data_IF_028099707355
#
_entry.id   IF_028099707355
#
_cell.length_a   1.000
_cell.length_b   1.000
_cell.length_c   1.000
_cell.angle_alpha   90.00
_cell.angle_beta   90.00
_cell.angle_gamma   90.00
#
_symmetry.space_group_name_H-M   'P 1'
#
loop_
_entity.id
_entity.type
_entity.pdbx_description
1 polymer ?
#
# COMPACT_ATOMS: atom_id res chain seq x y z
N UNK A 1 -5.58 23.22 46.31
CA UNK A 1 -4.63 22.90 47.48
C UNK A 1 -3.56 21.59 47.10
N UNK A 2 -3.93 20.69 47.62
CA UNK A 2 -3.02 19.67 47.44
C UNK A 2 -2.14 19.26 46.30
N UNK A 3 -3.47 19.28 45.20
CA UNK A 3 -3.54 19.05 43.81
C UNK A 3 -2.62 19.88 42.72
N UNK A 4 -3.14 21.35 43.14
CA UNK A 4 -2.23 22.34 42.78
C UNK A 4 -1.37 22.67 43.13
N UNK A 5 -0.20 21.84 44.44
CA UNK A 5 0.71 22.26 44.93
C UNK A 5 0.53 23.70 45.37
N UNK A 6 -0.30 23.80 46.29
CA UNK A 6 -0.76 25.54 46.92
C UNK A 6 -1.31 25.25 48.43
N UNK A 7 -0.13 25.25 49.04
CA UNK A 7 -0.04 25.92 50.31
C UNK A 7 0.00 24.33 51.57
N UNK A 8 0.15 23.00 50.94
CA UNK A 8 0.37 21.94 51.28
C UNK A 8 1.00 21.96 52.35
N UNK A 9 2.01 22.90 52.27
CA UNK A 9 3.07 23.08 53.53
C UNK A 9 2.34 23.39 54.74
N UNK A 10 1.48 24.53 54.99
CA UNK A 10 0.80 25.16 55.68
C UNK A 10 -0.19 23.83 56.20
N UNK A 11 -0.79 22.87 55.61
CA UNK A 11 -2.09 22.27 56.33
C UNK A 11 -1.38 21.28 56.55
N UNK A 12 0.03 20.88 56.26
CA UNK A 12 0.88 20.08 56.38
C UNK A 12 0.98 20.21 58.61
N UNK A 13 1.76 21.57 58.43
CA UNK A 13 1.94 22.41 59.73
C UNK A 13 0.70 22.70 60.30
N UNK A 14 -0.18 22.89 59.91
CA UNK A 14 -1.61 22.93 60.94
C UNK A 14 -1.73 21.76 61.50
N UNK A 15 -1.94 20.30 60.78
CA UNK A 15 -2.37 18.99 61.08
C UNK A 15 -1.19 18.68 61.97
N UNK A 16 0.07 18.55 62.00
CA UNK A 16 1.39 18.50 62.59
C UNK A 16 1.33 19.17 64.41
N UNK A 17 0.40 20.26 64.30
CA UNK A 17 0.32 21.27 65.39
C UNK A 17 -1.21 21.23 65.96
N UNK A 18 -1.72 20.56 65.45
CA UNK A 18 -3.13 20.29 65.85
C UNK A 18 -3.80 20.21 67.82
N UNK A 19 -4.50 21.15 67.99
CA UNK A 19 -4.78 21.06 69.25
C UNK A 19 -5.75 19.74 69.16
N UNK A 20 -5.80 19.64 70.99
CA UNK A 20 -6.76 18.64 71.01
C UNK A 20 -8.16 18.16 70.77
N UNK A 21 -8.43 17.28 70.53
CA UNK A 21 -9.88 17.51 69.49
C UNK A 21 -10.78 18.07 70.68
N UNK A 22 -11.94 18.90 70.01
CA UNK A 22 -12.77 19.73 71.41
C UNK A 22 -13.76 18.79 71.03
N UNK A 23 -14.33 17.82 70.22
CA UNK A 23 -15.49 17.07 71.17
C UNK A 23 -15.08 15.72 71.73
N UNK A 24 -13.47 15.52 71.80
CA UNK A 24 -13.10 14.34 72.65
C UNK A 24 -12.04 14.74 73.89
N UNK A 25 -11.71 16.04 73.39
CA UNK A 25 -10.15 16.23 74.28
C UNK A 25 -9.01 15.53 73.88
N UNK A 26 -8.86 14.80 73.52
CA UNK A 26 -7.86 13.87 73.25
C UNK A 26 -6.80 14.72 72.07
N UNK A 27 -5.37 14.27 72.66
CA UNK A 27 -4.52 14.87 72.39
C UNK A 27 -4.23 13.57 71.13
N UNK A 28 -3.48 14.66 69.83
CA UNK A 28 -3.34 14.05 68.59
C UNK A 28 -1.97 12.68 68.95
N UNK A 29 -2.37 11.47 68.75
CA UNK A 29 -0.90 10.44 69.27
C UNK A 29 0.35 10.80 68.29
N UNK A 30 1.52 10.93 69.09
CA UNK A 30 2.87 10.98 68.99
C UNK A 30 3.11 10.20 67.48
N UNK A 31 1.91 9.18 67.18
CA UNK A 31 2.86 8.59 66.02
C UNK A 31 1.99 9.01 64.77
N UNK A 32 0.53 9.85 65.05
CA UNK A 32 -0.33 10.62 64.40
C UNK A 32 0.27 11.41 63.63
N UNK A 33 0.89 12.16 64.56
CA UNK A 33 1.89 13.57 64.27
C UNK A 33 3.00 13.10 63.36
N UNK A 34 3.89 11.80 63.90
CA UNK A 34 4.65 11.32 63.02
C UNK A 34 4.72 11.07 61.67
N UNK A 35 3.18 10.91 61.29
CA UNK A 35 2.64 10.06 60.19
C UNK A 35 1.79 10.75 59.17
N UNK A 36 2.01 12.57 59.69
CA UNK A 36 1.90 13.06 58.82
C UNK A 36 2.87 13.34 57.73
N UNK A 37 3.73 13.31 58.13
CA UNK A 37 5.43 14.00 57.27
C UNK A 37 5.61 13.19 56.19
N UNK A 38 5.50 11.63 55.99
CA UNK A 38 5.57 10.63 55.17
C UNK A 38 3.76 10.36 54.25
N UNK A 39 3.08 10.79 54.69
CA UNK A 39 1.62 10.93 54.30
C UNK A 39 2.10 11.75 53.20
N UNK A 40 2.16 12.94 53.39
CA UNK A 40 2.12 14.30 52.47
C UNK A 40 3.37 14.75 51.66
N UNK A 41 4.28 13.95 51.71
CA UNK A 41 5.68 13.42 51.16
C UNK A 41 5.45 12.91 50.18
N UNK A 42 4.59 11.83 50.17
CA UNK A 42 4.24 10.59 49.49
C UNK A 42 3.52 11.20 48.68
N UNK A 43 2.14 11.65 48.91
CA UNK A 43 1.41 12.10 48.24
C UNK A 43 1.77 13.17 47.29
N UNK A 44 2.23 14.01 47.46
CA UNK A 44 3.23 15.17 46.89
C UNK A 44 4.19 14.36 46.04
N UNK A 45 4.77 13.26 46.04
CA UNK A 45 5.55 12.78 45.01
C UNK A 45 5.21 11.74 44.24
N UNK A 46 3.77 10.96 44.60
CA UNK A 46 3.19 10.10 43.98
C UNK A 46 2.22 11.16 42.98
N UNK A 47 1.40 12.24 43.32
CA UNK A 47 0.58 13.06 42.60
C UNK A 47 1.32 13.59 41.24
N UNK A 48 3.00 14.11 41.61
CA UNK A 48 3.78 14.74 40.46
C UNK A 48 4.14 13.49 39.47
N UNK A 49 4.19 12.38 40.17
CA UNK A 49 4.80 11.51 38.93
C UNK A 49 3.00 11.37 38.35
N UNK A 50 2.21 10.98 38.92
CA UNK A 50 0.89 10.49 37.51
C UNK A 50 0.46 12.00 37.35
N UNK A 51 0.58 13.24 37.40
CA UNK A 51 0.90 14.35 36.47
C UNK A 51 1.70 14.60 35.43
N UNK A 52 2.97 14.60 35.99
CA UNK A 52 4.03 14.05 34.51
C UNK A 52 4.19 13.22 33.94
N UNK A 53 2.84 11.26 34.39
CA UNK A 53 2.95 10.46 33.76
C UNK A 53 1.59 10.99 32.37
N UNK A 54 0.65 11.61 33.03
CA UNK A 54 -0.44 11.91 32.32
C UNK A 54 0.09 12.87 31.35
N UNK A 55 0.84 13.42 31.41
CA UNK A 55 1.25 14.75 30.46
C UNK A 55 2.06 14.07 29.21
N UNK A 56 3.10 13.58 29.88
CA UNK A 56 3.77 12.41 28.98
C UNK A 56 2.99 11.51 28.06
N UNK A 57 1.75 10.91 28.61
CA UNK A 57 0.77 10.72 27.60
C UNK A 57 0.33 11.28 26.42
N UNK A 58 -0.39 12.44 27.09
CA UNK A 58 -1.13 13.49 26.27
C UNK A 58 -0.17 13.94 25.27
N UNK A 59 1.00 14.45 25.49
CA UNK A 59 2.06 14.66 24.41
C UNK A 59 2.48 13.73 23.39
N UNK A 60 2.43 12.66 23.42
CA UNK A 60 2.82 10.97 22.67
C UNK A 60 1.21 11.11 22.09
N UNK A 61 0.92 10.97 22.25
CA UNK A 61 -1.09 11.31 21.72
C UNK A 61 -0.98 12.62 20.80
N UNK A 62 -0.74 13.46 21.51
CA UNK A 62 -1.10 14.38 20.82
C UNK A 62 -0.15 14.45 19.54
N UNK A 63 1.43 14.40 19.45
CA UNK A 63 2.61 13.94 18.31
C UNK A 63 2.38 12.73 17.62
N UNK A 64 1.62 11.34 18.02
CA UNK A 64 0.80 10.55 17.06
C UNK A 64 -0.15 11.04 16.44
N UNK A 65 -1.15 12.01 17.15
CA UNK A 65 -2.01 12.65 16.01
C UNK A 65 -1.78 12.90 14.51
N UNK A 66 -0.59 14.01 15.23
CA UNK A 66 0.19 15.02 14.21
C UNK A 66 0.81 14.21 13.03
N UNK A 67 1.58 12.92 13.63
CA UNK A 67 2.66 12.06 12.65
C UNK A 67 1.39 11.81 11.80
N UNK A 68 0.34 11.11 12.30
CA UNK A 68 -0.36 10.12 11.47
C UNK A 68 -1.50 11.14 10.53
N UNK A 69 -1.49 12.35 10.51
CA UNK A 69 -1.82 13.39 10.40
C UNK A 69 -1.22 13.80 9.17
N UNK A 70 -0.37 13.93 9.27
CA UNK A 70 1.46 13.87 8.40
C UNK A 70 0.94 13.02 6.93
N UNK A 71 1.53 11.25 8.02
CA UNK A 71 0.91 10.28 7.53
C UNK A 71 0.14 10.16 6.07
N UNK A 72 -1.58 10.63 6.63
CA UNK A 72 -2.30 11.09 5.52
C UNK A 72 -2.17 11.30 4.31
N UNK A 73 -1.80 12.91 4.63
CA UNK A 73 -1.46 13.74 3.87
C UNK A 73 -0.46 13.15 2.81
N UNK A 74 0.57 12.82 3.51
CA UNK A 74 1.68 12.05 2.42
C UNK A 74 0.94 11.23 1.27
N UNK A 75 0.38 10.50 2.10
CA UNK A 75 -0.15 9.39 1.60
C UNK A 75 -1.21 9.40 0.34
N UNK A 76 -1.99 10.83 0.75
CA UNK A 76 -3.21 11.75 -0.70
C UNK A 76 -1.71 12.40 -1.84
N UNK A 77 -0.98 12.54 -1.46
CA UNK A 77 -0.13 13.95 -2.15
C UNK A 77 0.61 12.85 -2.78
N UNK A 78 0.97 11.27 -2.66
CA UNK A 78 1.20 10.33 -3.68
C UNK A 78 0.87 9.92 -4.26
N UNK A 79 -0.53 9.65 -4.12
CA UNK A 79 -1.83 8.88 -4.58
C UNK A 79 -1.94 10.22 -5.28
N UNK A 80 -2.61 11.71 -5.11
CA UNK A 80 -2.28 12.73 -6.68
C UNK A 80 -1.41 12.29 -7.71
N UNK A 81 -0.21 12.36 -6.94
CA UNK A 81 1.10 12.27 -8.38
C UNK A 81 0.58 11.24 -9.26
N UNK A 82 0.20 9.76 -8.58
CA UNK A 82 0.28 8.83 -9.41
C UNK A 82 -0.66 9.06 -10.56
N UNK A 83 -1.90 9.62 -9.83
CA UNK A 83 -2.69 9.39 -11.05
C UNK A 83 -2.51 10.70 -11.89
N UNK A 84 -1.62 11.82 -11.47
CA UNK A 84 -0.88 12.73 -12.58
C UNK A 84 -0.04 12.24 -13.13
N UNK A 85 0.87 11.39 -13.06
CA UNK A 85 2.11 10.34 -13.91
C UNK A 85 1.37 10.04 -14.41
N UNK A 86 0.32 8.97 -14.20
CA UNK A 86 -0.76 8.32 -15.14
C UNK A 86 -1.08 8.88 -16.49
N UNK A 87 -1.61 10.02 -16.66
CA UNK A 87 -2.03 10.77 -17.47
C UNK A 87 -0.93 10.97 -18.67
N UNK A 88 0.02 11.17 -17.93
CA UNK A 88 1.65 11.39 -19.11
C UNK A 88 2.31 10.17 -19.29
N UNK A 89 2.43 8.92 -18.42
CA UNK A 89 3.00 7.62 -18.93
C UNK A 89 1.87 6.92 -18.87
N UNK A 90 0.90 6.35 -19.48
CA UNK A 90 -0.54 5.36 -19.93
C UNK A 90 0.38 3.80 -19.95
N UNK A 91 1.74 4.05 -20.64
CA UNK A 91 2.25 2.79 -21.40
C UNK A 91 3.02 1.93 -20.15
N UNK A 92 3.02 2.82 -19.08
CA UNK A 92 3.87 2.22 -17.17
C UNK A 92 5.37 2.55 -17.66
N UNK A 93 6.11 2.94 -18.63
CA UNK A 93 7.37 2.97 -18.67
C UNK A 93 8.07 3.34 -17.84
N UNK A 94 7.72 4.00 -16.80
CA UNK A 94 8.37 4.98 -15.74
C UNK A 94 8.99 5.96 -16.06
N UNK A 95 9.24 6.36 -16.85
CA UNK A 95 9.98 7.38 -17.70
C UNK A 95 8.99 8.61 -18.62
N UNK A 96 9.47 9.78 -18.17
CA UNK A 96 8.50 10.57 -19.12
C UNK A 96 9.59 11.78 -20.12
N UNK A 97 9.42 12.11 -20.91
CA UNK A 97 10.06 13.05 -21.78
C UNK A 97 9.94 14.42 -21.33
N UNK A 98 11.06 15.20 -20.94
CA UNK A 98 10.93 16.41 -20.34
C UNK A 98 9.98 17.74 -20.01
N UNK A 99 9.08 17.71 -21.90
CA UNK A 99 7.93 18.42 -22.63
C UNK A 99 6.91 17.91 -21.64
N UNK A 100 6.55 16.81 -21.11
CA UNK A 100 5.62 16.53 -20.42
C UNK A 100 5.60 16.77 -18.89
N UNK A 101 6.66 17.30 -18.25
CA UNK A 101 6.62 17.48 -17.03
C UNK A 101 6.38 18.44 -16.70
N UNK A 102 6.01 19.86 -17.27
CA UNK A 102 5.02 20.54 -16.86
C UNK A 102 3.84 20.27 -17.03
N UNK A 103 2.83 19.73 -17.77
CA UNK A 103 1.48 19.24 -17.61
C UNK A 103 1.43 18.64 -16.20
N UNK A 104 2.37 17.98 -16.03
CA UNK A 104 2.38 17.19 -14.61
C UNK A 104 3.02 17.64 -13.39
N UNK A 105 3.28 18.28 -13.66
CA UNK A 105 3.60 19.63 -12.49
C UNK A 105 2.84 20.37 -12.25
N UNK A 106 1.36 20.68 -13.45
CA UNK A 106 0.66 21.57 -13.04
C UNK A 106 -0.64 21.12 -12.55
N UNK A 107 -0.69 19.67 -12.95
CA UNK A 107 -1.81 18.86 -12.65
C UNK A 107 -2.04 18.77 -11.08
N UNK A 108 -0.69 18.60 -10.01
CA UNK A 108 -0.44 18.17 -8.82
C UNK A 108 -0.93 19.43 -7.96
N UNK A 109 -1.88 19.42 -7.10
CA UNK A 109 -1.81 20.38 -6.22
C UNK A 109 -0.63 21.15 -5.16
N UNK A 110 -0.61 22.14 -4.98
CA UNK A 110 -0.29 22.91 -3.88
C UNK A 110 0.20 22.30 -2.57
N UNK A 111 0.75 22.02 -1.73
CA UNK A 111 2.08 22.86 -1.84
C UNK A 111 2.84 21.54 -2.91
N UNK A 112 3.15 20.32 -2.95
CA UNK A 112 3.76 19.18 -4.13
C UNK A 112 3.67 19.66 -4.91
N UNK A 113 2.91 20.15 -5.73
CA UNK A 113 3.40 21.05 -7.21
C UNK A 113 2.69 22.55 -7.26
N UNK A 114 2.62 22.66 -8.63
CA UNK A 114 2.48 24.43 -8.80
C UNK A 114 1.12 25.00 -8.91
N UNK A 115 0.27 23.50 -9.27
CA UNK A 115 -1.06 23.97 -9.22
C UNK A 115 -1.58 24.29 -10.49
N UNK A 116 -2.63 24.27 -11.24
CA UNK A 116 -3.35 24.01 -12.32
C UNK A 116 -2.90 26.11 -12.87
N UNK A 117 -3.58 26.67 -11.95
CA UNK A 117 -2.73 28.35 -12.06
C UNK A 117 -2.16 29.14 -12.47
N UNK A 118 -0.77 27.97 -11.88
CA UNK A 118 0.66 28.96 -12.01
C UNK A 118 0.77 29.58 -12.92
N UNK A 119 1.85 30.54 -13.04
CA UNK A 119 2.18 31.36 -14.25
C UNK A 119 3.35 31.08 -14.74
N UNK A 120 4.16 30.80 -15.63
CA UNK A 120 5.62 30.30 -16.22
C UNK A 120 6.40 30.31 -15.65
N UNK A 121 6.58 31.27 -14.82
CA UNK A 121 7.61 32.15 -14.42
C UNK A 121 8.03 31.29 -12.73
N UNK A 122 6.82 31.32 -12.12
CA UNK A 122 6.43 29.99 -10.82
C UNK A 122 7.14 28.49 -11.27
N UNK A 123 6.38 28.27 -12.26
CA UNK A 123 7.01 26.93 -12.26
C UNK A 123 8.40 26.62 -13.02
N UNK A 124 8.92 27.86 -13.33
CA UNK A 124 10.03 27.25 -13.82
C UNK A 124 10.67 27.49 -12.85
N UNK A 125 10.96 28.44 -11.76
CA UNK A 125 11.11 28.82 -10.26
C UNK A 125 10.99 27.29 -9.75
N UNK A 126 10.22 26.76 -9.55
CA UNK A 126 9.59 25.79 -8.90
C UNK A 126 11.17 24.00 -9.31
N UNK A 127 10.51 23.99 -10.97
CA UNK A 127 11.73 23.20 -11.60
C UNK A 127 12.92 23.52 -11.29
N UNK A 128 13.52 24.50 -11.18
CA UNK A 128 14.95 24.88 -10.67
C UNK A 128 15.62 24.70 -9.51
N UNK A 129 13.97 24.79 -8.33
CA UNK A 129 13.91 23.91 -6.98
C UNK A 129 14.49 22.67 -6.67
N UNK A 130 13.67 22.06 -7.76
CA UNK A 130 13.47 20.63 -7.71
C UNK A 130 15.17 19.49 -8.05
N UNK A 131 16.03 20.45 -8.81
CA UNK A 131 16.90 20.02 -8.85
C UNK A 131 16.60 18.52 -9.93
N UNK A 132 15.66 18.51 -10.58
CA UNK A 132 15.70 16.58 -11.02
C UNK A 132 17.02 16.69 -12.58
N UNK A 133 17.53 15.47 -12.27
CA UNK A 133 18.21 14.92 -13.31
C UNK A 133 17.64 14.19 -14.35
N UNK A 134 17.77 14.89 -15.42
CA UNK A 134 17.43 14.25 -16.53
C UNK A 134 18.47 13.30 -17.29
N UNK A 135 17.72 12.33 -17.79
CA UNK A 135 19.06 11.17 -18.28
C UNK A 135 18.22 11.28 -19.47
N UNK A 136 18.86 11.58 -20.67
CA UNK A 136 19.11 11.94 -22.08
C UNK A 136 17.73 12.29 -22.65
N UNK A 137 17.36 13.25 -21.69
CA UNK A 137 16.07 14.35 -21.92
C UNK A 137 14.56 13.48 -21.55
N UNK A 138 15.07 12.73 -20.69
CA UNK A 138 14.02 11.89 -19.77
C UNK A 138 14.29 12.38 -18.76
N UNK A 139 12.83 11.93 -17.54
CA UNK A 139 12.87 12.15 -15.89
C UNK A 139 12.47 10.73 -15.69
N UNK A 140 12.89 9.75 -14.44
CA UNK A 140 12.40 9.06 -13.63
C UNK A 140 11.32 9.16 -13.17
N UNK A 141 10.06 8.45 -12.66
CA UNK A 141 9.43 8.27 -11.66
C UNK A 141 9.79 8.79 -10.71
N UNK A 142 10.88 7.64 -9.87
CA UNK A 142 11.00 7.94 -8.25
C UNK A 142 12.09 9.06 -8.79
N UNK A 143 13.05 9.63 -9.38
CA UNK A 143 13.86 10.46 -9.23
C UNK A 143 12.98 11.99 -8.89
N UNK A 144 12.06 11.95 -10.11
CA UNK A 144 10.71 12.81 -9.94
C UNK A 144 10.23 13.19 -8.70
N UNK A 145 9.78 11.84 -8.19
CA UNK A 145 8.77 11.86 -6.97
C UNK A 145 9.62 11.93 -5.55
N UNK A 146 10.70 11.66 -5.71
CA UNK A 146 11.68 12.22 -4.67
C UNK A 146 12.52 13.35 -4.18
N UNK A 147 12.11 13.97 -5.80
CA UNK A 147 12.75 15.33 -5.38
C UNK A 147 11.67 16.35 -4.60
N UNK A 148 10.37 15.86 -5.39
CA UNK A 148 9.19 16.78 -5.12
C UNK A 148 8.85 16.46 -3.51
N UNK A 149 8.95 15.15 -3.40
CA UNK A 149 8.89 14.75 -1.92
C UNK A 149 9.72 15.80 -0.91
N UNK A 150 10.98 15.44 -1.30
CA UNK A 150 12.31 16.57 -0.69
C UNK A 150 12.00 17.80 -0.64
N UNK A 151 11.76 18.64 -1.79
CA UNK A 151 11.26 19.91 -1.73
C UNK A 151 9.86 20.05 -0.96
N UNK A 152 9.02 19.16 -0.67
CA UNK A 152 7.67 19.80 0.05
C UNK A 152 7.66 19.44 1.45
N UNK A 153 8.39 18.46 1.98
CA UNK A 153 8.41 18.17 3.10
C UNK A 153 9.75 18.26 4.18
N UNK A 154 11.10 18.42 3.34
CA UNK A 154 12.31 18.85 3.59
C UNK A 154 13.47 17.44 4.04
N UNK A 155 12.49 16.45 3.74
CA UNK A 155 13.02 15.01 4.29
C UNK A 155 12.84 14.14 3.24
N UNK A 156 14.16 12.97 3.56
CA UNK A 156 13.69 11.78 2.28
C UNK A 156 12.81 11.00 2.95
N UNK A 157 12.06 10.55 1.49
CA UNK A 157 10.88 9.86 1.43
C UNK A 157 11.32 8.73 2.47
N UNK A 158 10.63 7.86 3.10
CA UNK A 158 10.61 6.72 3.93
C UNK A 158 11.08 5.61 2.86
N UNK A 159 12.08 4.81 3.16
CA UNK A 159 11.92 3.59 2.28
C UNK A 159 10.81 2.51 2.12
N UNK A 160 10.14 2.25 2.88
CA UNK A 160 8.79 1.72 2.71
C UNK A 160 7.60 2.13 2.01
N UNK A 161 7.84 3.47 1.68
CA UNK A 161 6.61 4.30 0.56
C UNK A 161 7.22 3.96 -0.31
N UNK A 162 8.65 4.12 -0.69
CA UNK A 162 9.32 4.03 -1.83
C UNK A 162 9.17 2.09 -2.25
N UNK A 163 8.97 1.18 -1.62
CA UNK A 163 9.05 0.15 -1.81
C UNK A 163 7.56 -0.72 -2.04
N UNK A 164 6.91 0.02 -1.55
CA UNK A 164 4.99 0.34 -2.06
C UNK A 164 4.85 0.09 -3.36
N UNK A 165 5.63 1.74 -3.55
CA UNK A 165 5.77 2.01 -5.12
C UNK A 165 5.85 1.53 -5.78
N UNK A 166 7.31 0.65 -5.70
CA UNK A 166 7.77 -0.36 -6.90
C UNK A 166 6.83 -1.37 -6.33
N UNK A 167 5.94 -1.77 -6.05
CA UNK A 167 5.01 -2.90 -5.79
C UNK A 167 3.83 -3.25 -6.33
N UNK A 168 3.42 -1.76 -6.46
CA UNK A 168 1.74 -1.52 -6.80
C UNK A 168 1.81 -1.66 -8.35
N UNK A 169 0.91 -1.53 -9.26
CA UNK A 169 0.21 -2.45 -9.61
C UNK A 169 -0.09 -3.36 -11.27
N UNK A 170 1.12 -2.58 -11.83
CA UNK A 170 1.41 -3.16 -13.55
C UNK A 170 2.23 -4.53 -13.45
N UNK A 171 2.78 -4.85 -12.43
CA UNK A 171 3.60 -5.90 -11.76
C UNK A 171 2.26 -6.55 -11.88
N UNK A 172 1.11 -6.34 -10.87
CA UNK A 172 0.15 -7.42 -10.77
C UNK A 172 -1.16 -7.55 -12.05
N UNK A 173 -1.03 -6.39 -12.80
CA UNK A 173 -1.67 -7.24 -14.25
C UNK A 173 -0.53 -7.53 -14.83
N UNK A 174 0.69 -7.43 -15.35
CA UNK A 174 1.25 -8.51 -15.80
C UNK A 174 1.25 -10.17 -15.27
N UNK A 175 1.46 -10.36 -14.22
CA UNK A 175 0.97 -11.47 -13.07
C UNK A 175 -0.27 -12.35 -13.65
N UNK A 176 -1.30 -11.33 -13.20
CA UNK A 176 -2.42 -11.78 -14.02
C UNK A 176 -2.88 -12.37 -15.05
N UNK A 177 -2.41 -11.46 -16.10
CA UNK A 177 -2.63 -12.35 -17.53
C UNK A 177 -1.44 -13.32 -17.92
N UNK A 178 -0.51 -13.38 -17.06
CA UNK A 178 0.19 -14.69 -17.09
C UNK A 178 -0.58 -16.10 -16.59
N UNK A 179 -0.67 -15.30 -15.57
CA UNK A 179 -1.69 -16.46 -14.61
C UNK A 179 -2.92 -16.98 -15.43
N UNK A 180 -3.58 -16.05 -15.95
CA UNK A 180 -4.97 -16.51 -16.48
C UNK A 180 -4.81 -17.45 -17.82
N UNK A 181 -3.69 -17.07 -18.41
CA UNK A 181 -3.34 -17.51 -19.63
C UNK A 181 -2.90 -19.06 -19.30
N UNK A 182 -1.91 -18.94 -18.67
CA UNK A 182 -1.39 -20.36 -17.86
C UNK A 182 -2.79 -21.21 -17.91
N UNK A 183 -3.75 -20.78 -17.10
CA UNK A 183 -4.64 -21.35 -16.14
C UNK A 183 -5.30 -21.77 -17.70
N UNK A 184 -5.69 -20.89 -18.93
CA UNK A 184 -6.55 -21.55 -19.95
C UNK A 184 -5.90 -22.31 -20.77
N UNK A 185 -4.01 -22.34 -20.66
CA UNK A 185 -3.42 -23.36 -21.52
C UNK A 185 -3.89 -25.03 -20.72
N UNK A 186 -3.95 -24.93 -19.30
CA UNK A 186 -3.76 -25.99 -18.53
C UNK A 186 -5.31 -26.46 -18.97
N UNK A 187 -6.17 -25.57 -18.89
CA UNK A 187 -7.40 -26.00 -18.90
C UNK A 187 -7.56 -26.64 -20.37
N UNK A 188 -7.19 -26.04 -20.89
CA UNK A 188 -6.93 -26.44 -22.80
C UNK A 188 -6.37 -28.15 -22.73
N UNK A 189 -5.30 -27.97 -21.93
CA UNK A 189 -4.50 -29.36 -22.38
C UNK A 189 -5.04 -30.37 -21.43
N UNK A 190 -5.94 -30.36 -20.20
CA UNK A 190 -6.86 -31.19 -19.44
C UNK A 190 -7.95 -31.51 -20.30
N UNK A 191 -8.74 -30.67 -20.64
CA UNK A 191 -9.67 -30.92 -22.11
C UNK A 191 -9.90 -31.85 -22.70
N UNK A 192 -8.68 -31.38 -23.83
CA UNK A 192 -7.83 -32.31 -24.51
C UNK A 192 -7.24 -33.42 -24.14
N UNK A 193 -6.65 -34.20 -22.44
CA UNK A 193 -6.50 -35.06 -21.84
C UNK A 193 -8.11 -35.99 -21.55
N UNK A 194 -9.10 -35.08 -21.27
CA UNK A 194 -10.72 -35.73 -20.79
C UNK A 194 -11.11 -36.39 -22.23
N UNK A 195 -11.05 -35.58 -23.58
CA UNK A 195 -11.50 -35.89 -24.48
C UNK A 195 -10.69 -37.30 -24.94
N UNK A 196 -9.66 -37.32 -25.05
CA UNK A 196 -8.90 -38.33 -25.28
C UNK A 196 -9.01 -39.88 -24.86
N UNK A 197 -9.55 -39.51 -22.75
CA UNK A 197 -10.17 -40.62 -22.22
C UNK A 197 -11.21 -41.01 -22.84
N UNK A 198 -12.27 -40.41 -22.87
CA UNK A 198 -13.88 -40.55 -23.53
C UNK A 198 -13.99 -41.16 -24.95
N UNK A 199 -12.76 -41.02 -25.55
CA UNK A 199 -12.41 -42.05 -26.66
C UNK A 199 -12.55 -43.55 -27.25
N UNK A 200 -12.56 -43.96 -25.52
CA UNK A 200 -11.65 -45.24 -25.63
C UNK A 200 -12.98 -46.18 -24.83
N UNK A 201 -14.15 -46.36 -25.38
CA UNK A 201 -15.36 -46.65 -24.70
C UNK A 201 -15.99 -47.09 -25.77
N UNK A 202 -15.71 -47.20 -26.84
CA UNK A 202 -16.47 -48.31 -27.74
C UNK A 202 -15.76 -49.21 -28.65
N UNK A 203 -15.49 -50.12 -28.37
CA UNK A 203 -14.61 -51.08 -28.85
C UNK A 203 -15.22 -52.56 -27.79
N UNK A 204 -15.58 -53.40 -27.63
CA UNK A 204 -16.12 -54.62 -27.13
C UNK A 204 -15.70 -55.63 -27.76
N UNK A 205 -15.08 -56.98 -26.53
CA UNK A 205 -15.05 -57.91 -27.47
C UNK A 205 -14.00 -59.01 -27.44
N UNK A 206 -13.97 -59.42 -25.43
CA UNK A 206 -13.36 -60.92 -25.35
C UNK A 206 -12.43 -61.43 -25.41
N UNK A 207 -11.78 -61.67 -24.62
CA UNK A 207 -10.73 -63.27 -24.35
C UNK A 207 -10.51 -63.13 -22.82
N UNK A 208 -10.90 -64.79 -22.22
CA UNK A 208 -10.35 -64.51 -20.99
C UNK A 208 -8.35 -65.14 -21.50
N UNK A 209 -7.98 -64.48 -20.22
CA UNK A 209 -6.85 -65.66 -19.12
C UNK A 209 -6.30 -64.96 -18.14
N UNK A 210 -6.55 -65.62 -16.50
CA UNK A 210 -5.76 -65.85 -15.66
C UNK A 210 -4.42 -64.53 -15.00
N UNK A 211 -4.89 -64.26 -13.58
CA UNK A 211 -3.33 -63.91 -13.45
C UNK A 211 -2.50 -64.71 -13.47
N UNK A 212 -0.81 -64.46 -12.75
CA UNK A 212 -0.81 -63.70 -11.46
C UNK A 212 0.65 -62.66 -11.64
N UNK A 213 0.66 -62.13 -10.16
CA UNK A 213 1.34 -61.10 -9.86
C UNK A 213 2.92 -61.09 -10.28
N UNK A 214 3.52 -60.01 -10.21
CA UNK A 214 4.26 -59.33 -9.41
C UNK A 214 5.44 -58.14 -9.83
N UNK A 215 5.50 -56.91 -8.43
CA UNK A 215 6.82 -56.30 -8.55
C UNK A 215 7.23 -55.62 -9.59
N UNK A 216 7.37 -54.07 -9.17
CA UNK A 216 8.50 -53.16 -9.27
C UNK A 216 8.53 -52.43 -9.97
N UNK A 217 8.71 -50.67 -10.05
CA UNK A 217 9.58 -49.53 -10.67
C UNK A 217 10.40 -49.23 -12.13
N UNK A 218 9.96 -48.18 -12.44
CA UNK A 218 10.96 -47.81 -13.08
C UNK A 218 10.76 -46.92 -14.61
N UNK A 219 11.06 -45.49 -14.52
CA UNK A 219 11.68 -45.05 -16.08
C UNK A 219 11.12 -44.13 -17.20
N UNK A 220 10.82 -43.04 -17.24
CA UNK A 220 10.72 -42.15 -18.10
C UNK A 220 10.67 -42.44 -19.63
N UNK A 221 10.06 -42.52 -20.46
CA UNK A 221 9.69 -42.30 -22.03
C UNK A 221 9.54 -40.70 -22.52
N UNK A 222 9.95 -40.84 -23.67
CA UNK A 222 10.50 -39.22 -24.84
C UNK A 222 8.74 -39.72 -25.56
N UNK A 223 8.40 -38.10 -25.53
CA UNK A 223 7.14 -37.33 -26.33
C UNK A 223 7.36 -38.10 -27.89
N UNK A 224 6.50 -38.79 -27.77
CA UNK A 224 6.20 -39.22 -29.67
C UNK A 224 5.65 -38.49 -30.38
N UNK A 225 5.58 -37.90 -31.64
CA UNK A 225 5.34 -36.86 -32.73
C UNK A 225 3.71 -37.14 -32.85
N UNK A 226 2.76 -36.22 -32.82
CA UNK A 226 1.63 -35.87 -33.20
C UNK A 226 1.01 -36.54 -34.59
N UNK A 227 0.01 -37.11 -35.13
CA UNK A 227 -0.49 -37.36 -36.43
C UNK A 227 -0.80 -36.17 -36.80
N UNK A 228 -1.01 -36.27 -38.19
CA UNK A 228 -1.50 -35.13 -39.08
C UNK A 228 -2.58 -34.95 -39.27
N UNK A 229 -3.68 -35.42 -38.71
CA UNK A 229 -4.87 -34.77 -38.52
C UNK A 229 -4.93 -33.90 -36.81
N UNK A 230 -4.28 -34.28 -35.84
CA UNK A 230 -4.05 -33.84 -34.94
C UNK A 230 -3.56 -32.47 -34.84
N UNK A 231 -2.51 -31.99 -36.07
CA UNK A 231 -2.13 -30.73 -36.70
C UNK A 231 -2.69 -30.11 -37.27
N UNK A 232 -3.78 -30.54 -37.95
CA UNK A 232 -4.73 -30.14 -38.50
C UNK A 232 -6.11 -29.12 -38.18
N UNK A 233 -6.15 -30.24 -36.81
CA UNK A 233 -7.08 -29.38 -35.71
C UNK A 233 -6.17 -28.58 -35.04
N UNK A 234 -5.20 -28.34 -34.53
CA UNK A 234 -4.27 -27.52 -33.92
C UNK A 234 -4.45 -26.12 -34.53
N UNK A 235 -4.13 -26.35 -36.01
CA UNK A 235 -4.02 -25.18 -37.22
C UNK A 235 -5.89 -24.46 -37.57
N UNK A 236 -6.88 -25.78 -37.10
CA UNK A 236 -8.18 -24.80 -36.84
C UNK A 236 -8.46 -24.23 -35.76
N UNK A 237 -8.02 -24.47 -34.98
CA UNK A 237 -8.10 -23.88 -33.49
C UNK A 237 -7.65 -22.92 -33.30
N UNK A 238 -6.21 -22.90 -33.70
CA UNK A 238 -5.45 -21.35 -33.83
C UNK A 238 -5.52 -20.34 -35.30
N UNK A 239 -6.40 -20.85 -36.00
CA UNK A 239 -7.02 -19.78 -37.01
C UNK A 239 -8.02 -19.21 -36.77
N UNK A 240 -9.15 -20.11 -35.16
CA UNK A 240 -10.40 -19.85 -34.52
C UNK A 240 -10.14 -19.27 -33.81
N UNK A 241 -8.90 -19.13 -33.36
CA UNK A 241 -8.88 -18.13 -31.91
C UNK A 241 -8.01 -16.80 -32.21
N UNK A 242 -7.67 -16.62 -33.67
CA UNK A 242 -7.02 -15.21 -34.01
C UNK A 242 -8.25 -14.46 -34.32
N UNK A 243 -8.84 -15.01 -35.06
CA UNK A 243 -10.31 -14.24 -35.35
C UNK A 243 -11.04 -13.83 -34.18
N UNK A 244 -11.54 -14.29 -33.60
CA UNK A 244 -11.59 -14.19 -32.00
C UNK A 244 -11.25 -12.90 -31.61
N UNK A 245 -9.49 -12.62 -31.57
CA UNK A 245 -8.98 -11.90 -30.88
C UNK A 245 -8.94 -10.61 -31.70
N UNK A 246 -8.91 -10.57 -32.83
CA UNK A 246 -8.84 -9.36 -33.65
C UNK A 246 -10.59 -9.25 -34.02
N UNK A 247 -11.44 -9.63 -33.78
CA UNK A 247 -13.13 -9.38 -33.47
C UNK A 247 -13.16 -8.59 -32.09
N UNK A 248 -12.35 -8.78 -31.13
CA UNK A 248 -12.31 -8.34 -29.86
C UNK A 248 -11.18 -6.95 -30.07
N UNK A 249 -10.44 -7.08 -30.84
CA UNK A 249 -9.56 -6.14 -30.76
C UNK A 249 -10.13 -4.89 -31.78
N UNK A 250 -10.88 -5.00 -32.74
CA UNK A 250 -11.78 -4.41 -33.36
C UNK A 250 -12.69 -3.83 -32.95
N UNK A 251 -13.57 -4.62 -31.66
CA UNK A 251 -14.57 -3.91 -30.58
C UNK A 251 -13.96 -2.87 -30.02
N UNK A 252 -13.27 -3.28 -29.36
CA UNK A 252 -11.49 -2.30 -28.64
C UNK A 252 -11.45 -1.17 -29.62
N UNK A 253 -11.31 -1.12 -30.52
CA UNK A 253 -10.42 0.16 -31.37
C UNK A 253 -11.76 0.75 -32.06
N UNK A 254 -13.01 0.28 -32.10
CA UNK A 254 -14.11 0.60 -32.55
C UNK A 254 -14.94 1.97 -31.14
N UNK A 255 -14.91 1.72 -30.07
CA UNK A 255 -15.07 2.44 -29.16
C UNK A 255 -14.78 3.99 -28.93
N UNK A 256 -14.32 4.62 -30.36
CA UNK A 256 -13.53 6.03 -30.24
C UNK A 256 -14.01 6.55 -31.05
N UNK A 257 -15.37 6.32 -32.14
CA UNK A 257 -16.37 7.17 -33.31
C UNK A 257 -17.61 6.96 -32.99
N UNK A 258 -18.23 6.73 -31.89
CA UNK A 258 -19.39 7.66 -31.59
C UNK A 258 -19.79 8.77 -31.28
N UNK A 259 -18.97 10.02 -31.20
CA UNK A 259 -19.09 10.79 -30.38
C UNK A 259 -18.86 12.17 -31.43
N UNK A 260 -19.34 11.88 -32.60
CA UNK A 260 -19.49 13.26 -33.81
C UNK A 260 -20.39 12.92 -34.72
N UNK A 261 -21.46 12.75 -34.46
CA UNK A 261 -22.93 12.65 -35.41
C UNK A 261 -24.39 12.62 -34.92
N UNK A 262 -24.20 13.81 -33.75
CA UNK A 262 -25.69 14.02 -33.66
C UNK A 262 -26.10 15.64 -33.51
N UNK A 263 -25.52 16.76 -34.02
CA UNK A 263 -25.45 17.61 -33.85
C UNK A 263 -24.96 19.27 -35.00
N UNK A 264 -26.36 18.77 -36.39
CA UNK A 264 -26.89 19.91 -36.49
C UNK A 264 -27.60 19.19 -37.78
#
# INVERSE_FOLDING_TARGET
RMLTGEGWEGVMGDIMNAPADPLTGEEPSEFGKAAVVPFFTCFVVLFSFLFVALFLILVVEAYSEMDDQRRSSLKNDVDAFRAAWAAADPEGTKWIPFWRLEATLRSLPAPFGVGRNARFPELLHFTRRLQIRAYNGHVYFRELLLALHRHTYGVGMPSSVLDALDTAPHAVRKRLRTKLLHRLVDLASASAASVARTGDVHGGGGALASAPASDASGRSGAKAPLSPLAERIRARAAARTDRTVEELLALSAGGGLAAAAIGS
#
